data_IF_774083105110
#
_entry.id   IF_774083105110
#
_cell.length_a   1.000
_cell.length_b   1.000
_cell.length_c   1.000
_cell.angle_alpha   90.00
_cell.angle_beta   90.00
_cell.angle_gamma   90.00
#
_symmetry.space_group_name_H-M   'P 1'
#
loop_
_entity.id
_entity.type
_entity.pdbx_description
1 polymer ?
#
# COMPACT_ATOMS: atom_id res chain seq x y z
N UNK A 1 50.10 21.38 0.45
CA UNK A 1 49.01 19.95 0.41
C UNK A 1 47.83 20.44 0.48
N UNK A 2 46.54 20.63 -0.32
CA UNK A 2 45.40 21.00 0.54
C UNK A 2 44.82 19.75 0.41
N UNK A 3 44.16 19.38 1.40
CA UNK A 3 43.35 18.53 1.84
C UNK A 3 42.22 18.86 1.57
N UNK A 4 41.34 18.49 0.89
CA UNK A 4 39.76 18.43 0.24
C UNK A 4 38.79 17.78 1.14
N UNK A 5 38.69 17.77 2.35
CA UNK A 5 37.72 17.27 3.65
C UNK A 5 36.03 17.51 2.62
N UNK A 6 35.75 16.88 1.08
CA UNK A 6 34.60 16.78 0.79
C UNK A 6 34.10 15.94 1.51
N UNK A 7 33.27 15.90 2.60
CA UNK A 7 33.01 15.35 3.89
C UNK A 7 31.52 14.68 2.91
N UNK A 8 31.61 12.95 3.23
CA UNK A 8 29.82 12.60 3.25
C UNK A 8 28.73 13.51 3.41
N UNK A 9 28.66 14.20 2.88
CA UNK A 9 27.21 15.24 2.79
C UNK A 9 26.37 14.67 1.72
N UNK A 10 26.22 13.16 1.32
CA UNK A 10 25.45 12.82 0.45
C UNK A 10 24.34 13.58 0.23
N UNK A 11 24.22 13.69 -0.66
CA UNK A 11 22.84 14.59 -1.07
C UNK A 11 21.66 13.72 -0.58
N UNK A 12 20.90 14.21 0.53
CA UNK A 12 19.82 13.37 1.39
C UNK A 12 18.90 12.87 -0.07
N UNK A 13 19.24 11.61 -0.36
CA UNK A 13 18.24 11.32 -1.29
C UNK A 13 16.76 11.20 -0.73
N UNK A 14 16.10 12.25 -1.41
CA UNK A 14 14.47 12.12 -0.94
C UNK A 14 13.90 11.83 -2.24
N UNK A 15 13.33 10.50 -2.30
CA UNK A 15 12.74 9.89 -3.49
C UNK A 15 11.48 10.00 -3.33
N UNK A 16 11.10 10.64 -4.44
CA UNK A 16 9.24 10.51 -4.65
C UNK A 16 8.83 10.10 -4.57
N UNK A 17 8.46 9.29 -3.37
CA UNK A 17 7.55 7.60 -3.41
C UNK A 17 6.18 8.13 -3.84
N UNK A 18 5.48 7.51 -5.12
CA UNK A 18 4.19 7.99 -5.46
C UNK A 18 3.97 6.45 -6.16
N UNK A 19 2.71 6.03 -5.42
CA UNK A 19 2.08 4.81 -6.14
C UNK A 19 0.98 5.11 -7.83
N UNK A 20 1.63 4.58 -8.06
CA UNK A 20 0.78 4.37 -9.57
C UNK A 20 -0.85 3.97 -9.22
N UNK A 21 -1.21 3.60 -8.27
CA UNK A 21 -2.31 3.10 -7.88
C UNK A 21 -2.65 3.00 -6.22
N UNK A 22 -3.10 4.37 -5.78
CA UNK A 22 -3.34 4.66 -4.71
C UNK A 22 -4.62 3.72 -4.09
N UNK A 23 -5.13 2.84 -4.81
CA UNK A 23 -6.67 1.99 -4.48
C UNK A 23 -6.08 0.42 -4.21
N UNK A 24 -4.30 0.37 -4.31
CA UNK A 24 -4.52 -0.85 -4.01
C UNK A 24 -2.72 -0.57 -3.23
N UNK A 25 -2.24 0.45 -3.29
CA UNK A 25 -0.85 0.78 -2.30
C UNK A 25 -1.11 2.27 -2.24
N UNK A 26 -0.38 2.66 -1.11
CA UNK A 26 -0.53 3.52 -0.67
C UNK A 26 1.13 3.78 0.37
N UNK A 27 1.60 5.03 0.36
CA UNK A 27 2.92 5.54 1.37
C UNK A 27 2.52 6.26 1.83
N UNK A 28 3.02 6.15 3.23
CA UNK A 28 3.03 6.94 4.33
C UNK A 28 1.58 7.29 5.32
N UNK A 29 1.27 8.32 5.82
CA UNK A 29 0.00 8.18 7.05
C UNK A 29 -0.14 6.95 7.33
N UNK A 30 -1.48 7.17 8.00
CA UNK A 30 -2.32 6.48 8.89
C UNK A 30 -2.64 4.81 8.01
N UNK A 31 -3.26 3.93 8.52
CA UNK A 31 -3.78 2.71 8.01
C UNK A 31 -5.07 3.49 7.02
N UNK A 32 -5.36 3.23 5.21
CA UNK A 32 -6.61 3.30 4.90
C UNK A 32 -7.35 3.05 5.95
N UNK A 33 -8.64 3.44 5.64
CA UNK A 33 -9.37 2.20 6.29
C UNK A 33 -10.20 1.38 5.83
N UNK A 34 -10.83 -0.07 6.26
CA UNK A 34 -11.37 -0.89 5.57
C UNK A 34 -12.24 -0.47 4.99
N UNK A 35 -13.06 -1.19 3.87
CA UNK A 35 -14.30 -1.17 3.50
C UNK A 35 -14.76 -2.27 3.53
N UNK A 36 -16.39 -2.17 3.85
CA UNK A 36 -17.44 -3.46 4.37
C UNK A 36 -17.24 -4.69 3.22
N UNK A 37 -17.30 -5.47 3.43
CA UNK A 37 -17.68 -6.60 2.21
C UNK A 37 -18.60 -6.04 0.89
N UNK A 38 -18.35 -6.63 0.00
CA UNK A 38 -18.82 -6.63 -1.70
C UNK A 38 -19.44 -7.81 -1.85
N UNK A 39 -20.84 -8.07 -1.96
CA UNK A 39 -21.38 -8.78 -2.55
C UNK A 39 -21.71 -8.69 -4.31
N UNK A 40 -20.66 -9.93 -5.12
CA UNK A 40 -20.85 -9.58 -6.21
C UNK A 40 -21.44 -11.01 -7.02
N UNK A 41 -22.42 -9.95 -7.81
CA UNK A 41 -23.56 -11.58 -8.60
C UNK A 41 -22.77 -12.04 -9.55
N UNK A 42 -22.16 -13.07 -9.87
CA UNK A 42 -21.68 -13.59 -11.08
C UNK A 42 -22.53 -14.61 -11.79
N UNK A 43 -23.96 -14.77 -11.80
CA UNK A 43 -25.09 -14.95 -12.85
C UNK A 43 -25.18 -16.22 -11.75
N UNK A 44 -24.78 -17.61 -11.41
CA UNK A 44 -25.17 -18.76 -10.92
C UNK A 44 -24.33 -18.89 -9.46
N UNK A 45 -23.63 -17.83 -9.08
CA UNK A 45 -23.18 -17.71 -7.10
C UNK A 45 -22.79 -16.28 -7.47
N UNK A 46 -22.55 -16.27 -6.18
CA UNK A 46 -22.26 -14.29 -5.40
C UNK A 46 -20.51 -14.73 -5.20
N UNK A 47 -19.84 -13.89 -5.31
CA UNK A 47 -18.71 -13.52 -5.06
C UNK A 47 -18.77 -12.02 -3.60
N UNK A 48 -18.17 -12.82 -2.01
CA UNK A 48 -18.09 -11.74 -1.40
C UNK A 48 -16.45 -11.57 -1.23
N UNK A 49 -16.58 -10.30 -1.63
CA UNK A 49 -15.32 -9.28 -1.62
C UNK A 49 -14.88 -9.03 -0.46
N UNK A 50 -14.09 -8.95 0.30
CA UNK A 50 -13.73 -8.66 1.53
C UNK A 50 -11.84 -7.88 1.14
N UNK A 51 -11.83 -6.47 1.13
CA UNK A 51 -10.43 -5.79 0.93
C UNK A 51 -10.38 -5.39 2.73
N UNK A 52 -8.73 -5.69 2.94
CA UNK A 52 -7.87 -5.28 4.26
C UNK A 52 -6.80 -4.76 3.88
N UNK A 53 -6.64 -3.78 4.40
CA UNK A 53 -5.64 -3.05 4.43
C UNK A 53 -4.50 -3.22 5.66
N UNK A 54 -2.88 -3.73 5.08
CA UNK A 54 -2.01 -3.88 5.93
C UNK A 54 -0.71 -3.36 5.74
N UNK A 55 0.07 -2.89 6.78
CA UNK A 55 1.48 -2.43 6.73
C UNK A 55 2.27 -3.82 5.48
N UNK A 56 3.26 -3.10 5.04
CA UNK A 56 3.88 -4.25 4.36
C UNK A 56 5.38 -3.24 3.93
N UNK A 57 5.79 -3.08 5.68
CA UNK A 57 7.43 -2.62 5.62
C UNK A 57 7.09 -1.20 5.51
N UNK A 58 8.67 -0.15 5.57
CA UNK A 58 8.68 1.25 5.13
C UNK A 58 9.65 1.45 4.28
N UNK A 59 9.40 2.61 3.61
CA UNK A 59 10.37 2.85 2.67
C UNK A 59 11.82 3.39 3.25
N UNK A 60 12.71 3.78 2.53
CA UNK A 60 13.78 4.07 3.12
C UNK A 60 14.31 5.05 4.24
N UNK A 61 13.14 6.10 4.07
CA UNK A 61 13.47 7.64 5.04
C UNK A 61 11.94 6.76 6.02
N UNK A 62 11.51 6.23 6.01
CA UNK A 62 10.74 5.17 7.24
C UNK A 62 9.17 5.46 6.83
N UNK A 63 8.71 6.24 5.98
CA UNK A 63 7.13 6.18 5.72
C UNK A 63 6.46 4.90 5.64
N UNK A 64 5.20 4.54 6.26
CA UNK A 64 4.94 3.42 6.03
C UNK A 64 4.30 2.72 4.97
N UNK A 65 4.49 1.63 4.28
CA UNK A 65 3.52 1.10 3.07
C UNK A 65 2.75 0.38 3.17
N UNK A 66 1.30 0.85 2.51
CA UNK A 66 0.20 0.12 2.91
C UNK A 66 -0.26 -0.59 1.69
N UNK A 67 -0.53 -1.45 1.66
CA UNK A 67 -0.70 -2.82 0.95
C UNK A 67 -2.44 -3.10 0.59
N UNK A 68 -3.43 -3.69 -0.06
CA UNK A 68 -4.39 -3.65 0.08
C UNK A 68 -4.55 -5.15 -0.13
N UNK A 69 -4.94 -6.43 0.40
CA UNK A 69 -5.53 -7.41 0.21
C UNK A 69 -6.82 -7.68 0.11
N UNK A 70 -7.29 -8.21 -0.93
CA UNK A 70 -8.75 -8.56 -1.16
C UNK A 70 -8.67 -10.16 -1.15
N UNK A 71 -9.42 -10.43 -0.18
CA UNK A 71 -9.86 -12.12 -0.52
C UNK A 71 -11.57 -12.47 -0.65
N UNK A 72 -11.78 -13.18 -1.66
CA UNK A 72 -12.61 -13.69 -2.46
C UNK A 72 -13.18 -15.22 -1.57
N UNK A 73 -14.63 -14.82 -1.90
CA UNK A 73 -15.03 -16.54 -1.09
C UNK A 73 -16.44 -16.29 -2.33
N UNK A 74 -16.90 -17.43 -2.64
CA UNK A 74 -18.14 -18.00 -2.93
C UNK A 74 -19.00 -18.51 -1.95
N UNK A 75 -19.99 -17.41 -2.33
CA UNK A 75 -21.28 -17.41 -1.22
C UNK A 75 -22.76 -17.38 -2.13
N UNK A 76 -23.64 -17.67 -1.57
CA UNK A 76 -24.73 -18.25 -2.17
C UNK A 76 -25.57 -16.45 -2.48
N UNK A 77 -26.34 -16.32 -3.24
CA UNK A 77 -26.97 -15.37 -3.95
C UNK A 77 -28.10 -14.49 -3.25
N UNK A 78 -27.67 -14.47 -1.90
CA UNK A 78 -28.83 -14.25 -0.87
C UNK A 78 -29.81 -15.66 -0.41
#
# INVERSE_FOLDING_TARGET
>A
MAVTLTGCGAATVKPNYTTTNPDLMRIGGEAPGNKEPEIIDMGSYCLKVTDKWKADGKTPDGQSIWVKDSYRNVVPCH
#
